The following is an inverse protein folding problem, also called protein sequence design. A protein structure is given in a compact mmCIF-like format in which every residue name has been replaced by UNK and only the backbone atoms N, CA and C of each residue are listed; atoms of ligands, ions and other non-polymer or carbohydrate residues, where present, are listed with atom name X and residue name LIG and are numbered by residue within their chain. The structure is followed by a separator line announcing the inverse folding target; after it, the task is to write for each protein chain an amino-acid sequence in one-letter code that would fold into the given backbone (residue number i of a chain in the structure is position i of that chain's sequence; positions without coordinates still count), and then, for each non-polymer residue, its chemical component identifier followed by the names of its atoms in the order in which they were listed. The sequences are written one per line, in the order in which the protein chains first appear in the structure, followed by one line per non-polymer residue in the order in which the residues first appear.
data_IF_354566117812
#
_entry.id   IF_354566117812
#
_cell.length_a   1.000
_cell.length_b   1.000
_cell.length_c   1.000
_cell.angle_alpha   90.00
_cell.angle_beta   90.00
_cell.angle_gamma   90.00
#
_symmetry.space_group_name_H-M   'P 1'
#
loop_
_entity.id
_entity.type
_entity.pdbx_description
1 polymer ?
#
# COMPACT_ATOMS: atom_id res chain seq x y z
N UNK A 1 -15.02 -20.94 -12.21
CA UNK A 1 -16.59 -20.28 -11.10
C UNK A 1 -16.46 -18.78 -10.89
N UNK A 2 -17.28 -18.24 -10.71
CA UNK A 2 -17.48 -16.85 -10.57
C UNK A 2 -17.09 -16.47 -9.26
N UNK A 3 -17.34 -16.72 -7.91
CA UNK A 3 -16.10 -17.18 -7.12
C UNK A 3 -14.53 -17.19 -7.13
N UNK A 4 -14.32 -18.14 -7.77
CA UNK A 4 -12.51 -17.83 -7.70
C UNK A 4 -11.47 -16.91 -9.09
N UNK A 5 -12.96 -16.28 -9.66
CA UNK A 5 -12.66 -14.98 -10.27
C UNK A 5 -12.58 -13.66 -10.06
N UNK A 6 -13.68 -13.96 -8.69
CA UNK A 6 -13.53 -12.66 -7.75
C UNK A 6 -12.26 -12.36 -6.82
N UNK A 7 -11.89 -13.44 -6.75
CA UNK A 7 -10.44 -13.81 -5.44
C UNK A 7 -9.42 -13.27 -6.27
N UNK A 8 -9.64 -14.00 -7.15
CA UNK A 8 -8.73 -13.36 -8.41
C UNK A 8 -8.11 -11.87 -8.38
N UNK A 9 -9.19 -11.64 -9.00
CA UNK A 9 -9.44 -9.82 -9.27
C UNK A 9 -8.79 -9.04 -8.10
N UNK A 10 -9.48 -9.60 -6.79
CA UNK A 10 -9.27 -8.74 -6.14
C UNK A 10 -7.99 -9.05 -5.23
N UNK A 11 -7.17 -10.06 -5.61
CA UNK A 11 -5.70 -10.39 -4.97
C UNK A 11 -4.71 -9.67 -6.20
N UNK A 12 -5.33 -9.54 -7.17
CA UNK A 12 -4.57 -8.78 -8.32
C UNK A 12 -4.45 -7.12 -7.84
N UNK A 13 -6.00 -6.73 -7.76
CA UNK A 13 -6.22 -5.40 -7.42
C UNK A 13 -5.07 -4.85 -6.51
N UNK A 14 -4.99 -5.75 -5.28
CA UNK A 14 -4.41 -5.38 -3.92
C UNK A 14 -3.09 -5.46 -4.28
N UNK A 15 -2.58 -6.24 -4.74
CA UNK A 15 -1.21 -6.28 -4.97
C UNK A 15 -0.76 -5.01 -6.30
N UNK A 16 -1.87 -4.80 -7.05
CA UNK A 16 -1.26 -3.26 -8.01
C UNK A 16 -1.43 -2.00 -7.13
N UNK A 17 -1.86 -2.47 -6.09
CA UNK A 17 -2.61 -0.74 -5.19
C UNK A 17 -1.43 -1.03 -4.84
N UNK A 18 -0.72 -1.87 -3.88
CA UNK A 18 0.50 -2.10 -3.13
C UNK A 18 2.19 -1.55 -3.99
N UNK A 19 1.96 -1.97 -4.84
CA UNK A 19 2.70 -1.54 -5.88
C UNK A 19 2.69 -0.29 -6.56
N UNK A 20 1.80 0.32 -7.06
CA UNK A 20 1.56 1.75 -6.75
C UNK A 20 2.14 2.49 -5.36
N UNK A 21 1.84 1.99 -4.85
CA UNK A 21 2.26 3.11 -3.34
C UNK A 21 3.58 2.49 -3.34
N UNK A 22 4.18 1.61 -3.17
CA UNK A 22 5.76 1.20 -3.66
C UNK A 22 6.31 2.20 -4.47
N UNK A 23 5.77 2.33 -5.40
CA UNK A 23 6.55 2.60 -6.64
C UNK A 23 6.31 4.83 -6.57
N UNK A 24 5.46 4.68 -5.80
CA UNK A 24 5.39 5.99 -5.19
C UNK A 24 6.80 6.88 -4.30
N UNK A 25 7.46 5.86 -3.64
CA UNK A 25 7.89 6.18 -2.15
C UNK A 25 9.30 7.09 -2.90
N UNK A 26 9.97 6.05 -4.12
CA UNK A 26 11.24 6.90 -4.33
C UNK A 26 11.06 8.06 -5.08
N UNK A 27 10.42 8.83 -5.24
CA UNK A 27 10.12 9.86 -5.77
C UNK A 27 9.61 11.02 -4.35
N UNK A 28 8.81 11.07 -3.55
CA UNK A 28 8.40 11.30 -2.30
C UNK A 28 10.05 11.75 -1.55
N UNK A 29 10.59 10.60 -0.92
CA UNK A 29 12.03 10.75 -0.63
C UNK A 29 13.14 11.24 -1.17
N UNK A 30 13.31 11.27 -1.99
CA UNK A 30 14.38 11.86 -3.40
C UNK A 30 14.95 12.68 -2.33
N UNK A 31 13.91 13.63 -2.65
CA UNK A 31 14.30 15.28 -1.79
C UNK A 31 15.26 15.28 -0.68
N UNK A 32 14.42 14.74 0.17
CA UNK A 32 14.95 14.07 1.81
C UNK A 32 16.29 13.39 1.91
N UNK A 33 16.32 12.54 1.01
CA UNK A 33 17.86 12.01 0.88
C UNK A 33 18.76 12.32 0.17
N UNK A 34 19.06 13.57 -0.48
CA UNK A 34 19.61 14.53 -1.24
C UNK A 34 20.41 15.39 0.15
N UNK A 35 20.11 15.56 1.59
CA UNK A 35 20.26 16.35 2.12
C UNK A 35 21.23 15.50 3.84
N UNK A 36 21.01 14.13 3.23
CA UNK A 36 21.46 13.06 4.15
C UNK A 36 22.78 13.10 4.23
N UNK A 37 23.53 12.69 5.11
CA UNK A 37 25.07 12.30 4.48
C UNK A 37 25.13 10.74 5.45
N UNK A 38 24.26 10.41 6.85
CA UNK A 38 24.99 9.72 6.96
C UNK A 38 23.84 8.52 6.61
N UNK A 39 24.49 7.11 6.61
CA UNK A 39 23.80 6.15 6.11
C UNK A 39 22.87 5.51 6.92
N UNK A 40 23.04 5.72 8.40
CA UNK A 40 22.11 5.20 9.39
C UNK A 40 20.89 6.07 9.11
N UNK A 41 20.89 7.65 9.11
CA UNK A 41 20.00 8.09 9.11
C UNK A 41 18.71 8.22 7.38
N UNK A 42 19.52 7.91 6.74
CA UNK A 42 19.15 7.24 4.92
C UNK A 42 18.00 5.92 4.99
N UNK A 43 18.69 5.09 5.92
CA UNK A 43 18.14 4.00 6.25
C UNK A 43 16.82 3.67 7.15
N UNK A 44 17.06 4.84 8.05
CA UNK A 44 15.74 5.60 9.11
C UNK A 44 14.68 5.58 8.23
N UNK A 45 15.19 6.97 7.21
CA UNK A 45 14.00 7.55 6.30
C UNK A 45 13.26 6.81 5.84
N UNK A 46 14.06 5.55 4.76
CA UNK A 46 13.77 4.67 4.06
C UNK A 46 12.60 3.38 4.64
N UNK A 47 13.41 3.29 5.84
CA UNK A 47 12.14 2.43 6.69
C UNK A 47 11.04 3.19 7.07
N UNK A 48 11.14 4.37 7.65
CA UNK A 48 9.93 5.13 8.09
C UNK A 48 8.75 5.16 6.69
N UNK A 49 9.76 5.08 5.70
CA UNK A 49 8.72 5.97 4.00
C UNK A 49 8.10 4.88 3.75
N UNK A 50 8.88 3.27 3.73
CA UNK A 50 8.16 1.88 3.46
C UNK A 50 7.03 1.56 4.09
N UNK A 51 7.49 1.55 5.57
CA UNK A 51 6.49 1.50 6.90
C UNK A 51 5.11 2.11 6.37
N UNK A 52 5.12 3.71 6.05
CA UNK A 52 3.76 4.63 5.84
C UNK A 52 2.84 4.00 4.36
N UNK A 53 4.19 3.62 3.79
CA UNK A 53 3.17 3.01 2.77
C UNK A 53 2.47 1.61 2.83
N UNK A 54 3.23 0.46 3.28
CA UNK A 54 2.66 -0.25 3.67
C UNK A 54 1.50 -0.09 4.91
N UNK A 55 1.61 0.93 5.86
CA UNK A 55 0.02 1.45 6.51
C UNK A 55 -1.03 1.96 5.73
N UNK A 56 -0.54 2.42 4.64
CA UNK A 56 -1.45 3.12 3.69
C UNK A 56 -2.27 1.86 2.83
N UNK A 57 -1.11 0.87 2.25
CA UNK A 57 -1.69 -0.08 1.72
C UNK A 57 -2.81 -1.20 2.72
N UNK A 58 -2.34 -1.29 4.07
CA UNK A 58 -3.24 -2.28 4.79
C UNK A 58 -4.88 -1.35 4.66
N UNK A 59 -4.94 0.34 5.19
CA UNK A 59 -5.69 0.63 5.17
C UNK A 59 -6.97 0.72 4.15
N UNK A 60 -6.21 0.91 2.48
CA UNK A 60 -7.07 -0.03 1.37
C UNK A 60 -7.75 -0.95 1.78
N UNK A 61 -7.05 -2.03 2.02
CA UNK A 61 -7.46 -3.15 1.71
C UNK A 61 -8.67 -3.30 2.97
N UNK A 62 -8.61 -2.39 4.37
CA UNK A 62 -9.60 -2.78 4.69
C UNK A 62 -10.55 -1.97 4.54
N UNK A 63 -10.60 -1.00 3.59
CA UNK A 63 -12.14 -0.23 3.10
C UNK A 63 -12.23 -0.97 2.15
N UNK A 64 -11.57 -1.71 1.30
CA UNK A 64 -12.39 -2.54 0.24
C UNK A 64 -12.94 -3.82 0.90
N UNK A 65 -12.75 -3.84 2.09
CA UNK A 65 -13.13 -5.43 2.96
C UNK A 65 -14.55 -4.63 3.59
N UNK A 66 -14.14 -3.73 4.18
CA UNK A 66 -15.16 -2.78 4.74
C UNK A 66 -16.73 -2.63 3.73
N UNK A 67 -16.35 -2.22 2.05
CA UNK A 67 -17.05 -1.78 0.85
C UNK A 67 -18.07 -3.22 0.96
N UNK A 68 -17.06 -4.19 0.51
CA UNK A 68 -17.25 -5.64 0.60
C UNK A 68 -18.59 -6.29 1.07
N UNK A 69 -18.63 -5.84 2.71
CA UNK A 69 -19.34 -6.26 3.41
C UNK A 69 -20.88 -5.26 3.92
N UNK A 70 -20.91 -4.11 3.25
CA UNK A 70 -21.52 -3.37 3.61
C UNK A 70 -22.22 -3.43 2.35
N UNK A 71 -21.67 -4.16 1.43
CA UNK A 71 -22.74 -4.40 0.35
C UNK A 71 -23.26 -5.70 -0.06
N UNK A 72 -23.08 -6.24 1.31
CA UNK A 72 -23.44 -7.90 1.35
C UNK A 72 -24.96 -8.07 2.48
N UNK A 73 -24.42 -6.80 3.21
CA UNK A 73 -25.45 -6.89 4.75
C UNK A 73 -27.04 -6.49 3.76
N UNK A 74 -27.93 -7.41 4.08
CA UNK A 74 -29.01 -7.48 4.30
C UNK A 74 -29.66 -6.75 5.05
N UNK A 75 -30.42 -5.35 4.31
CA UNK A 75 -31.01 -4.87 5.25
C UNK A 75 -32.69 -4.93 5.03
#
# INVERSE_FOLDING_TARGET
TVERARVDSAAFTAARALRDLLMGVPPKIAGDLVTLTDPWEIERRLTQALRRALEDADRLLQLDAEIEQGGKEPN
#
